data_IF_089529063483
#
_entry.id   IF_089529063483
#
_cell.length_a   1.000
_cell.length_b   1.000
_cell.length_c   1.000
_cell.angle_alpha   90.00
_cell.angle_beta   90.00
_cell.angle_gamma   90.00
#
_symmetry.space_group_name_H-M   'P 1'
#
loop_
_entity.id
_entity.type
_entity.pdbx_description
1 polymer ?
#
# COMPACT_ATOMS: atom_id res chain seq x y z
N UNK A 1 0.11 18.86 8.53
CA UNK A 1 0.10 18.08 9.76
C UNK A 1 1.38 17.67 9.57
N UNK A 2 2.24 17.78 11.01
CA UNK A 2 3.15 17.43 11.38
C UNK A 2 2.85 16.24 12.62
N UNK A 3 3.73 14.90 12.83
CA UNK A 3 3.26 13.83 14.24
C UNK A 3 4.17 13.28 14.14
N UNK A 4 4.86 12.68 15.25
CA UNK A 4 5.90 11.63 15.73
C UNK A 4 5.45 11.06 16.36
N UNK A 5 6.07 9.77 16.58
CA UNK A 5 6.53 8.86 17.99
C UNK A 5 7.76 9.21 18.38
N UNK A 6 7.80 9.22 19.41
CA UNK A 6 9.32 8.40 19.79
C UNK A 6 9.41 7.65 21.13
N UNK A 7 10.19 6.82 21.06
CA UNK A 7 10.22 5.82 22.06
C UNK A 7 11.86 5.62 22.51
N UNK A 8 11.98 4.88 23.48
CA UNK A 8 13.02 4.06 23.64
C UNK A 8 13.53 2.96 23.22
N UNK A 9 12.47 2.04 22.18
CA UNK A 9 12.23 1.14 21.71
C UNK A 9 13.12 1.45 19.81
N UNK A 10 13.25 0.64 19.35
CA UNK A 10 13.77 0.96 17.57
C UNK A 10 12.40 1.37 16.56
N UNK A 11 11.27 1.64 17.56
CA UNK A 11 10.06 2.15 16.13
C UNK A 11 9.80 3.70 16.68
N UNK A 12 10.88 4.63 16.69
CA UNK A 12 10.49 5.96 16.29
C UNK A 12 10.53 6.07 14.83
N UNK A 13 9.22 7.32 14.79
CA UNK A 13 8.91 7.20 13.37
C UNK A 13 8.42 8.89 13.52
N UNK A 14 8.99 9.37 12.12
CA UNK A 14 8.46 10.71 11.93
C UNK A 14 6.86 10.70 10.77
N UNK A 15 5.92 11.36 11.09
CA UNK A 15 5.02 11.85 10.06
C UNK A 15 4.66 12.94 9.21
N UNK A 16 5.02 13.20 8.46
CA UNK A 16 4.97 14.73 7.31
C UNK A 16 3.58 14.72 6.42
N UNK A 17 2.31 15.44 6.94
CA UNK A 17 1.12 15.46 6.00
C UNK A 17 1.26 17.21 5.40
N UNK A 18 1.12 16.90 4.06
CA UNK A 18 0.74 18.20 3.70
C UNK A 18 -0.70 17.74 3.09
N UNK A 19 -1.72 18.85 3.09
CA UNK A 19 -3.28 18.70 2.18
C UNK A 19 -3.50 19.76 1.31
N UNK A 20 -3.81 20.27 0.17
CA UNK A 20 -4.40 21.11 0.02
C UNK A 20 -5.99 20.86 -0.98
N UNK A 21 -7.04 21.42 -0.24
CA UNK A 21 -7.88 21.29 -0.79
C UNK A 21 -8.65 22.83 -1.45
N UNK A 22 -9.75 22.54 -2.53
CA UNK A 22 -10.08 23.53 -3.10
C UNK A 22 -11.08 23.09 -3.22
N UNK A 23 -12.73 24.31 -2.98
CA UNK A 23 -14.21 23.71 -3.14
C UNK A 23 -14.50 25.56 -3.99
N UNK A 24 -14.17 25.02 -5.31
CA UNK A 24 -14.77 25.63 -6.48
C UNK A 24 -15.76 24.85 -7.19
N UNK A 25 -16.44 25.54 -8.68
CA UNK A 25 -16.66 24.78 -9.58
C UNK A 25 -16.93 23.43 -9.37
N UNK A 26 -15.53 23.12 -9.07
CA UNK A 26 -15.14 21.49 -8.73
C UNK A 26 -14.46 21.58 -7.69
N UNK A 27 -14.66 20.51 -6.93
CA UNK A 27 -13.91 20.17 -5.32
C UNK A 27 -12.73 19.35 -5.82
N UNK A 28 -11.09 19.91 -5.44
CA UNK A 28 -10.44 19.18 -5.57
C UNK A 28 -9.25 18.88 -4.28
N UNK A 29 -9.02 17.95 -4.43
CA UNK A 29 -8.06 17.63 -3.21
C UNK A 29 -6.66 17.15 -3.01
N UNK A 30 -5.50 17.07 -2.62
CA UNK A 30 -4.24 16.94 -3.09
C UNK A 30 -4.02 16.54 -1.87
N UNK A 31 -3.86 15.61 -0.94
CA UNK A 31 -2.59 15.30 0.03
C UNK A 31 -1.65 14.19 -0.94
N UNK A 32 -0.25 14.74 0.24
CA UNK A 32 0.98 14.44 0.30
C UNK A 32 1.25 13.77 1.62
N UNK A 33 1.45 12.78 1.96
CA UNK A 33 1.66 12.03 3.43
C UNK A 33 3.35 11.28 3.07
N UNK A 34 3.92 11.75 4.04
CA UNK A 34 5.51 11.04 4.62
C UNK A 34 5.74 10.60 6.12
N UNK A 35 6.46 9.19 5.83
CA UNK A 35 6.41 8.72 6.74
C UNK A 35 7.77 8.14 6.92
N UNK A 36 8.62 8.27 8.00
CA UNK A 36 10.00 8.08 8.19
C UNK A 36 10.38 7.78 9.31
N UNK A 37 10.94 5.84 9.34
CA UNK A 37 10.59 5.53 10.69
C UNK A 37 12.53 4.46 10.11
N UNK A 38 12.93 3.56 11.56
CA UNK A 38 14.01 2.92 11.26
C UNK A 38 13.86 1.74 10.64
N UNK A 39 12.04 1.30 11.16
CA UNK A 39 11.57 0.02 10.24
C UNK A 39 10.68 0.18 8.78
N UNK A 40 10.16 1.26 9.11
CA UNK A 40 8.79 1.46 7.94
C UNK A 40 9.57 3.02 7.29
N UNK A 41 9.25 2.93 6.28
CA UNK A 41 9.18 4.27 5.47
C UNK A 41 7.90 4.24 4.24
N UNK A 42 7.34 5.25 4.06
CA UNK A 42 6.41 5.55 3.01
C UNK A 42 6.58 7.03 2.68
N UNK A 43 6.26 7.14 1.22
CA UNK A 43 5.43 8.41 1.20
C UNK A 43 4.17 8.04 -0.04
N UNK A 44 3.24 8.85 0.08
CA UNK A 44 1.74 8.76 -0.38
C UNK A 44 1.67 9.85 -1.05
N UNK A 45 1.40 9.90 -2.17
CA UNK A 45 0.60 11.47 -2.96
C UNK A 45 -0.61 10.96 -3.26
N UNK A 46 -2.09 11.32 -3.06
CA UNK A 46 -3.78 11.14 -3.62
C UNK A 46 -3.85 12.58 -4.42
N UNK A 47 -4.56 12.47 -5.36
CA UNK A 47 -5.26 13.32 -6.07
C UNK A 47 -6.96 13.14 -5.95
N UNK A 48 -7.55 13.59 -5.66
CA UNK A 48 -9.01 13.66 -5.39
C UNK A 48 -9.89 14.44 -6.26
N UNK A 49 -10.41 14.35 -7.49
CA UNK A 49 -11.62 15.40 -8.18
C UNK A 49 -12.66 15.15 -7.95
N UNK A 50 -13.73 16.24 -7.46
CA UNK A 50 -15.01 15.55 -7.65
C UNK A 50 -15.70 16.69 -8.68
N UNK A 51 -16.30 16.05 -9.07
CA UNK A 51 -17.19 16.86 -10.39
C UNK A 51 -18.66 17.06 -9.95
N UNK A 52 -19.39 18.08 -9.81
CA UNK A 52 -20.95 18.29 -9.76
C UNK A 52 -21.26 18.20 -10.94
N UNK A 53 -21.18 17.44 -12.01
CA UNK A 53 -21.95 17.40 -13.42
C UNK A 53 -23.33 17.18 -13.00
N UNK A 54 -24.55 16.52 -14.15
CA UNK A 54 -25.68 15.98 -13.81
C UNK A 54 -25.61 14.56 -13.25
N UNK A 55 -24.61 13.57 -13.16
CA UNK A 55 -23.94 12.50 -13.02
C UNK A 55 -22.44 13.19 -11.58
N UNK A 56 -23.08 13.19 -11.09
CA UNK A 56 -21.58 13.66 -10.13
C UNK A 56 -20.37 12.65 -10.02
N UNK A 57 -19.21 12.76 -10.71
CA UNK A 57 -18.35 11.95 -10.73
C UNK A 57 -17.08 11.72 -9.69
N UNK A 58 -16.47 11.30 -9.02
CA UNK A 58 -15.13 11.44 -8.25
C UNK A 58 -14.25 10.92 -9.15
N UNK A 59 -12.99 11.05 -9.36
CA UNK A 59 -11.28 10.45 -9.90
C UNK A 59 -10.87 10.61 -8.60
N UNK A 60 -9.74 9.40 -8.76
CA UNK A 60 -9.21 9.27 -7.49
C UNK A 60 -7.84 9.01 -7.91
N UNK A 61 -7.07 9.43 -7.78
CA UNK A 61 -5.08 9.11 -8.18
C UNK A 61 -4.37 8.98 -6.95
N UNK A 62 -3.97 7.69 -6.93
CA UNK A 62 -2.79 7.49 -5.52
C UNK A 62 -1.56 6.77 -5.67
N UNK A 63 -0.70 7.46 -5.45
CA UNK A 63 1.06 6.72 -5.41
C UNK A 63 1.32 6.45 -4.33
N UNK A 64 1.86 5.50 -3.85
CA UNK A 64 3.14 5.40 -3.23
C UNK A 64 3.89 4.56 -3.32
N UNK A 65 4.99 5.03 -2.50
CA UNK A 65 6.31 4.10 -1.95
C UNK A 65 6.52 3.64 -0.90
N UNK A 66 6.61 1.94 -0.42
CA UNK A 66 6.92 2.10 0.83
C UNK A 66 8.11 1.23 1.03
N UNK A 67 9.17 0.97 2.36
CA UNK A 67 9.76 0.29 2.50
C UNK A 67 10.07 -0.08 3.86
N UNK A 68 9.89 -1.30 4.12
CA UNK A 68 10.21 -2.10 5.49
C UNK A 68 11.72 -3.01 5.73
N UNK A 69 11.77 -2.96 6.35
CA UNK A 69 13.18 -3.50 6.97
C UNK A 69 12.18 -3.95 7.93
N UNK A 70 12.22 -5.45 8.51
CA UNK A 70 11.64 -6.62 9.13
C UNK A 70 13.45 -7.00 9.79
N UNK A 71 12.91 -7.43 10.96
CA UNK A 71 14.46 -8.11 11.73
C UNK A 71 15.17 -7.09 11.77
N UNK A 72 15.05 -5.92 11.97
CA UNK A 72 16.54 -5.09 12.56
C UNK A 72 16.82 -5.14 13.70
N UNK A 73 17.86 -6.10 13.98
CA UNK A 73 18.40 -6.09 15.47
C UNK A 73 18.85 -4.89 16.04
N UNK A 74 18.02 -5.18 17.26
CA UNK A 74 18.22 -3.74 18.11
C UNK A 74 19.65 -3.92 18.83
N UNK A 75 20.26 -2.91 18.11
CA UNK A 75 22.35 -2.21 18.96
C UNK A 75 22.65 -2.07 19.82
N UNK A 76 21.32 -2.94 20.96
CA UNK A 76 21.62 -2.48 22.15
C UNK A 76 23.14 -2.83 22.98
N UNK A 77 23.69 -3.68 22.18
CA UNK A 77 24.97 -4.50 23.02
C UNK A 77 25.86 -4.51 21.74
N UNK A 78 25.62 -4.72 20.65
CA UNK A 78 26.42 -5.17 19.52
C UNK A 78 26.71 -4.13 18.40
N UNK A 79 28.11 -3.84 18.06
CA UNK A 79 28.31 -2.68 16.84
C UNK A 79 28.36 -3.40 15.47
N UNK A 80 27.17 -4.06 15.32
CA UNK A 80 26.63 -4.75 14.36
C UNK A 80 26.04 -3.76 13.23
N UNK A 81 26.35 -3.25 12.23
CA UNK A 81 25.45 -2.45 11.06
C UNK A 81 24.95 -3.06 10.52
N UNK A 82 24.89 -4.19 10.48
CA UNK A 82 24.13 -5.36 9.48
C UNK A 82 22.93 -5.41 8.94
N UNK A 83 22.63 -5.48 7.88
CA UNK A 83 21.24 -4.39 7.05
C UNK A 83 20.25 -5.76 7.68
N UNK A 84 18.93 -5.63 7.50
CA UNK A 84 17.73 -6.13 7.81
C UNK A 84 17.99 -7.65 7.19
N UNK A 85 16.75 -8.62 7.87
CA UNK A 85 16.74 -9.50 7.47
C UNK A 85 15.96 -10.13 6.10
N UNK A 86 15.19 -9.04 6.39
CA UNK A 86 14.24 -9.14 5.31
C UNK A 86 14.16 -7.47 5.03
N UNK A 87 13.48 -7.21 3.69
CA UNK A 87 13.61 -5.99 3.21
C UNK A 87 12.43 -6.04 2.32
N UNK A 88 11.36 -5.61 2.07
CA UNK A 88 10.19 -5.45 1.49
C UNK A 88 10.05 -3.54 0.56
N UNK A 89 10.49 -3.80 -0.20
CA UNK A 89 10.13 -2.49 -1.32
C UNK A 89 8.21 -2.62 -1.90
N UNK A 90 7.48 -1.64 -1.95
CA UNK A 90 6.51 -1.79 -2.44
C UNK A 90 6.31 -0.11 -3.19
N UNK A 91 5.65 -0.56 -4.35
CA UNK A 91 5.27 0.49 -5.15
C UNK A 91 4.02 0.60 -5.97
N UNK A 92 3.24 1.54 -5.65
CA UNK A 92 1.83 1.36 -6.38
C UNK A 92 1.11 2.70 -7.23
N UNK A 93 0.46 2.12 -8.12
CA UNK A 93 -0.35 3.46 -8.64
C UNK A 93 -1.59 2.89 -8.84
N UNK A 94 -2.91 3.73 -7.81
CA UNK A 94 -3.99 3.50 -8.26
C UNK A 94 -4.48 4.90 -8.97
N UNK A 95 -6.09 4.35 -10.39
CA UNK A 95 -6.97 5.23 -10.49
C UNK A 95 -8.27 4.28 -10.00
N UNK A 96 -9.17 5.09 -8.87
CA UNK A 96 -10.15 4.81 -9.08
C UNK A 96 -11.55 6.08 -9.78
N UNK A 97 -12.78 5.39 -10.07
CA UNK A 97 -13.59 6.43 -11.01
C UNK A 97 -15.03 6.11 -10.04
N UNK A 98 -15.46 7.27 -9.47
CA UNK A 98 -16.97 6.66 -8.67
C UNK A 98 -17.83 7.29 -8.95
N UNK A 99 -19.05 6.56 -9.16
CA UNK A 99 -20.47 7.27 -9.22
C UNK A 99 -21.38 6.75 -8.59
N UNK A 100 -22.31 8.01 -8.28
CA UNK A 100 -23.73 7.29 -7.31
C UNK A 100 -24.80 6.43 -8.46
N UNK A 101 -25.00 5.43 -7.73
CA UNK A 101 -25.88 4.37 -7.98
C UNK A 101 -27.03 4.26 -6.84
N UNK A 102 -27.63 5.21 -6.82
CA UNK A 102 -28.95 5.06 -6.03
C UNK A 102 -28.93 6.15 -4.77
N UNK A 103 -29.74 6.28 -4.67
CA UNK A 103 -29.63 7.44 -3.41
C UNK A 103 -28.76 7.45 -2.74
N UNK A 104 -27.86 6.20 -1.88
CA UNK A 104 -27.35 6.27 -1.07
C UNK A 104 -26.21 5.11 -0.83
N UNK A 105 -26.28 4.52 -2.84
CA UNK A 105 -25.12 3.72 -3.16
C UNK A 105 -24.14 4.09 -3.99
N UNK A 106 -23.03 4.02 -4.36
CA UNK A 106 -22.11 4.33 -4.91
C UNK A 106 -21.01 2.81 -5.33
N UNK A 107 -21.10 3.40 -6.97
CA UNK A 107 -20.13 1.94 -7.68
C UNK A 107 -18.89 2.69 -7.74
N UNK A 108 -17.49 2.27 -7.06
CA UNK A 108 -16.62 2.49 -7.44
C UNK A 108 -15.76 1.45 -9.05
N UNK A 109 -15.12 2.11 -9.84
CA UNK A 109 -14.34 1.35 -10.95
C UNK A 109 -12.35 1.52 -10.64
N UNK A 110 -12.18 0.50 -10.21
CA UNK A 110 -10.33 0.59 -9.92
C UNK A 110 -9.51 -0.10 -10.46
N UNK A 111 -8.63 0.77 -11.02
CA UNK A 111 -7.37 0.39 -11.94
C UNK A 111 -6.11 -0.03 -10.72
N UNK A 112 -5.17 -0.49 -11.18
CA UNK A 112 -3.99 -0.65 -10.33
C UNK A 112 -2.85 -1.32 -11.22
N UNK A 113 -1.98 -0.69 -10.73
CA UNK A 113 -0.29 -1.52 -10.93
C UNK A 113 0.17 -1.43 -9.78
N UNK A 114 1.30 -2.56 -9.23
CA UNK A 114 2.02 -2.57 -8.40
C UNK A 114 3.51 -3.10 -8.66
N UNK A 115 4.41 -2.94 -8.00
CA UNK A 115 5.49 -3.25 -8.24
C UNK A 115 6.22 -3.74 -6.73
N UNK A 116 6.56 -5.08 -6.14
CA UNK A 116 6.80 -5.56 -5.00
C UNK A 116 8.30 -5.91 -4.72
N UNK A 117 9.44 -5.69 -4.01
CA UNK A 117 10.45 -6.51 -4.36
C UNK A 117 10.43 -6.89 -2.30
N UNK A 118 11.16 -8.46 -2.68
CA UNK A 118 11.10 -8.73 -1.73
C UNK A 118 12.73 -9.43 -1.62
N UNK A 119 13.39 -9.17 -0.12
CA UNK A 119 15.08 -9.22 -0.01
C UNK A 119 14.86 -10.05 1.34
N UNK A 120 15.40 -11.36 0.93
CA UNK A 120 15.96 -11.92 2.40
C UNK A 120 16.58 -12.89 2.12
N UNK A 121 16.78 -13.67 3.58
CA UNK A 121 17.72 -15.01 3.53
C UNK A 121 16.93 -16.01 4.33
N UNK A 122 17.02 -17.01 3.54
CA UNK A 122 16.43 -18.52 3.95
C UNK A 122 16.70 -19.10 5.24
N UNK A 123 18.04 -18.88 5.48
CA UNK A 123 19.01 -19.14 6.87
C UNK A 123 19.77 -18.07 7.41
N UNK A 124 19.47 -18.99 8.87
CA UNK A 124 20.17 -18.10 9.95
C UNK A 124 21.44 -17.82 10.32
N UNK A 125 22.37 -18.63 9.49
CA UNK A 125 23.83 -18.35 9.40
C UNK A 125 24.18 -17.21 8.45
N UNK A 126 24.33 -16.13 8.45
CA UNK A 126 24.34 -15.47 7.45
C UNK A 126 25.80 -14.83 7.58
N UNK A 127 26.79 -14.61 6.58
CA UNK A 127 27.83 -14.19 6.09
C UNK A 127 27.21 -12.76 5.47
N UNK A 128 27.24 -11.63 6.16
CA UNK A 128 26.75 -10.45 5.43
C UNK A 128 28.15 -9.76 4.55
N UNK A 129 28.52 -9.77 4.52
CA UNK A 129 30.14 -9.45 3.53
C UNK A 129 30.03 -10.45 2.40
N UNK A 130 29.50 -11.71 2.32
CA UNK A 130 29.77 -12.71 0.96
C UNK A 130 28.32 -12.88 0.91
N UNK A 131 27.46 -12.82 1.47
CA UNK A 131 25.97 -13.74 1.09
C UNK A 131 25.09 -12.71 0.56
N UNK A 132 24.95 -12.93 -0.65
CA UNK A 132 23.45 -12.32 -1.41
C UNK A 132 22.81 -12.66 -0.93
N UNK A 133 21.54 -11.48 -1.18
CA UNK A 133 19.98 -11.85 -0.71
C UNK A 133 19.29 -12.72 -2.01
N UNK A 134 18.35 -13.33 -1.09
CA UNK A 134 17.53 -14.00 -1.98
C UNK A 134 16.67 -13.00 -2.76
N UNK A 135 16.13 -12.59 -4.01
CA UNK A 135 15.12 -10.92 -4.55
C UNK A 135 14.15 -12.21 -4.95
N UNK A 136 12.72 -11.87 -4.39
CA UNK A 136 11.12 -12.22 -4.91
C UNK A 136 10.60 -10.97 -5.60
N UNK A 137 10.59 -10.98 -7.10
CA UNK A 137 9.66 -9.55 -7.52
C UNK A 137 8.48 -9.65 -8.09
N UNK A 138 7.70 -9.22 -7.44
CA UNK A 138 5.97 -9.31 -8.61
C UNK A 138 5.84 -8.07 -8.76
N UNK A 139 4.87 -8.20 -10.24
CA UNK A 139 4.57 -6.98 -11.11
C UNK A 139 3.13 -7.81 -11.63
N UNK A 140 2.22 -6.36 -10.52
CA UNK A 140 0.68 -7.07 -10.59
C UNK A 140 0.12 -5.66 -11.28
N UNK A 141 -0.72 -5.97 -12.00
CA UNK A 141 -2.18 -5.73 -12.42
C UNK A 141 -3.37 -5.90 -11.81
N UNK A 142 -4.22 -5.02 -11.49
CA UNK A 142 -5.31 -5.12 -10.99
C UNK A 142 -6.50 -4.17 -11.44
N UNK A 143 -7.65 -4.81 -11.44
CA UNK A 143 -8.90 -4.19 -11.78
C UNK A 143 -10.24 -4.85 -10.46
N UNK A 144 -11.09 -3.57 -10.26
CA UNK A 144 -11.64 -3.36 -9.29
C UNK A 144 -12.93 -3.16 -9.64
N UNK A 145 -14.07 -3.60 -8.81
CA UNK A 145 -15.22 -2.96 -8.73
C UNK A 145 -15.56 -3.68 -7.15
N UNK A 146 -16.18 -2.31 -6.72
CA UNK A 146 -17.08 -1.97 -5.89
C UNK A 146 -18.37 -1.02 -5.36
N UNK A 147 -19.27 -1.81 -4.96
CA UNK A 147 -20.37 -1.51 -4.41
C UNK A 147 -20.97 -0.87 -2.71
N UNK A 148 -20.34 0.42 -2.61
CA UNK A 148 -20.20 1.09 -1.11
C UNK A 148 -21.93 1.52 -0.99
N UNK A 149 -22.55 1.57 0.04
CA UNK A 149 -23.55 1.98 1.07
C UNK A 149 -23.84 2.15 1.70
N UNK A 150 -24.13 3.32 2.54
CA UNK A 150 -24.23 3.71 3.66
C UNK A 150 -25.58 4.52 4.54
N UNK A 151 -26.44 4.15 5.03
CA UNK A 151 -27.57 4.46 5.26
C UNK A 151 -27.67 5.26 7.47
N UNK A 152 -26.22 4.93 7.24
CA UNK A 152 -25.72 5.77 8.56
C UNK A 152 -26.03 7.12 9.15
N UNK A 153 -26.99 7.27 9.85
CA UNK A 153 -27.65 8.38 10.53
C UNK A 153 -26.22 9.76 10.85
N UNK A 154 -25.52 9.24 11.32
CA UNK A 154 -24.06 9.87 11.68
C UNK A 154 -22.64 9.17 11.33
N UNK A 155 -21.48 10.00 10.85
CA UNK A 155 -20.48 9.25 10.37
C UNK A 155 -19.92 9.07 11.80
N UNK A 156 -19.91 9.71 12.67
CA UNK A 156 -18.85 9.88 14.17
C UNK A 156 -19.34 8.51 14.67
N UNK A 157 -20.82 8.51 15.35
CA UNK A 157 -21.19 7.90 16.64
C UNK A 157 -22.69 7.55 15.79
N UNK A 158 -22.35 6.64 14.80
CA UNK A 158 -23.81 6.09 13.89
C UNK A 158 -24.72 5.05 15.19
N UNK A 159 -25.58 5.69 15.51
CA UNK A 159 -27.23 4.64 16.56
C UNK A 159 -27.73 4.16 15.52
N UNK A 160 -28.04 4.41 14.25
CA UNK A 160 -28.76 4.17 13.51
C UNK A 160 -28.62 4.04 12.07
N UNK A 161 -29.13 3.06 11.20
CA UNK A 161 -28.63 2.68 9.99
C UNK A 161 -27.67 1.64 9.53
N UNK A 162 -27.68 1.21 8.28
CA UNK A 162 -26.43 0.37 8.16
C UNK A 162 -25.11 0.88 6.95
N UNK A 163 -24.18 0.05 7.08
CA UNK A 163 -23.15 0.46 5.86
C UNK A 163 -22.63 -0.79 5.62
N UNK A 164 -23.32 -1.00 4.32
CA UNK A 164 -22.73 -2.30 3.27
C UNK A 164 -21.54 -1.91 2.19
N UNK A 165 -20.47 -2.66 1.74
CA UNK A 165 -19.58 -2.84 1.06
C UNK A 165 -19.55 -3.84 -0.06
N UNK A 166 -19.45 -4.33 -0.99
CA UNK A 166 -19.12 -5.46 -1.90
C UNK A 166 -18.13 -4.83 -3.06
N UNK A 167 -16.90 -5.61 -3.17
CA UNK A 167 -15.82 -5.73 -3.05
C UNK A 167 -15.64 -7.02 -4.18
N UNK A 168 -15.38 -6.61 -5.78
CA UNK A 168 -14.85 -7.86 -6.57
C UNK A 168 -13.80 -7.21 -7.14
N UNK A 169 -12.10 -7.63 -6.73
CA UNK A 169 -11.27 -7.67 -7.54
C UNK A 169 -10.33 -8.65 -8.13
N UNK A 170 -10.09 -8.42 -9.67
CA UNK A 170 -8.98 -9.08 -10.18
C UNK A 170 -7.94 -8.70 -10.16
N UNK A 171 -6.31 -10.11 -10.15
CA UNK A 171 -5.65 -9.60 -10.35
C UNK A 171 -4.56 -10.75 -10.98
N UNK A 172 -3.83 -9.81 -12.02
CA UNK A 172 -2.63 -10.60 -12.73
C UNK A 172 -1.34 -10.17 -12.54
N UNK A 173 -0.21 -11.40 -12.74
CA UNK A 173 0.78 -10.87 -12.46
C UNK A 173 2.09 -11.83 -12.50
N UNK A 174 3.06 -11.18 -12.99
CA UNK A 174 4.36 -11.72 -13.06
C UNK A 174 5.27 -12.24 -11.83
N UNK A 175 5.28 -13.44 -10.96
CA UNK A 175 6.75 -13.13 -10.28
C UNK A 175 8.09 -13.76 -11.10
N UNK A 176 9.03 -13.12 -10.50
CA UNK A 176 10.10 -13.50 -11.08
C UNK A 176 11.39 -14.16 -9.79
N UNK A 177 11.94 -15.18 -9.31
CA UNK A 177 12.40 -15.55 -8.26
C UNK A 177 14.30 -15.44 -8.70
N UNK A 178 15.12 -14.70 -8.12
CA UNK A 178 16.66 -14.76 -8.33
C UNK A 178 17.36 -15.20 -6.96
N UNK A 179 17.83 -16.10 -7.02
CA UNK A 179 18.65 -16.94 -5.83
C UNK A 179 19.45 -16.04 -5.33
N UNK A 180 19.88 -16.12 -4.29
CA UNK A 180 21.40 -15.59 -3.28
C UNK A 180 22.32 -16.36 -3.99
N UNK A 181 23.73 -16.31 -3.07
CA UNK A 181 24.43 -17.26 -2.69
C UNK A 181 24.04 -18.63 -1.74
N UNK A 182 23.26 -18.34 -0.68
CA UNK A 182 22.62 -19.67 0.27
C UNK A 182 21.56 -19.83 0.02
N UNK A 183 20.78 -19.71 -1.49
CA UNK A 183 19.53 -19.73 -1.69
C UNK A 183 19.35 -21.31 -1.78
N UNK A 184 18.45 -21.96 -1.37
CA UNK A 184 17.97 -23.52 -1.42
C UNK A 184 17.84 -23.81 -3.28
N UNK A 185 16.93 -22.98 -3.43
CA UNK A 185 17.09 -23.05 -5.55
C UNK A 185 17.33 -21.79 -5.64
N UNK A 186 18.61 -22.71 -6.52
CA UNK A 186 19.93 -22.28 -7.22
C UNK A 186 19.47 -21.70 -8.38
N UNK A 187 17.81 -21.83 -9.17
CA UNK A 187 17.67 -21.84 -10.36
C UNK A 187 16.64 -20.25 -10.40
N UNK A 188 17.11 -19.17 -11.42
CA UNK A 188 15.55 -18.48 -10.85
C UNK A 188 14.58 -18.91 -11.70
N UNK A 189 13.20 -17.98 -11.20
CA UNK A 189 12.39 -19.11 -11.96
C UNK A 189 11.37 -17.82 -11.93
N UNK A 190 10.33 -17.99 -12.83
CA UNK A 190 9.76 -16.49 -13.38
C UNK A 190 8.07 -17.77 -13.53
N UNK A 191 6.92 -17.04 -12.96
CA UNK A 191 5.69 -17.50 -13.09
C UNK A 191 4.59 -16.10 -13.20
N UNK A 192 3.34 -17.01 -14.25
CA UNK A 192 2.49 -15.90 -14.02
C UNK A 192 1.30 -16.38 -12.96
N UNK A 193 0.83 -15.51 -12.17
CA UNK A 193 -0.26 -15.49 -11.62
C UNK A 193 -1.04 -14.83 -11.87
N UNK A 194 -2.77 -15.39 -11.80
CA UNK A 194 -4.05 -14.84 -11.28
C UNK A 194 -5.07 -15.49 -10.32
N UNK A 195 -5.27 -14.44 -10.14
CA UNK A 195 -7.04 -14.86 -9.30
C UNK A 195 -7.77 -13.66 -8.96
N UNK A 196 -8.73 -14.04 -8.33
CA UNK A 196 -10.22 -13.31 -8.06
C UNK A 196 -10.50 -13.48 -6.24
N UNK A 197 -11.02 -11.89 -6.05
CA UNK A 197 -10.92 -11.82 -4.86
C UNK A 197 -12.26 -11.10 -4.35
N UNK A 198 -13.18 -11.92 -3.72
CA UNK A 198 -14.47 -11.54 -3.12
C UNK A 198 -14.23 -10.80 -2.00
N UNK A 199 -14.86 -9.49 -1.50
CA UNK A 199 -14.93 -9.25 -0.24
C UNK A 199 -16.39 -8.58 0.03
N UNK A 200 -17.11 -9.18 1.67
CA UNK A 200 -18.66 -8.33 1.41
C UNK A 200 -18.22 -7.95 3.46
N UNK A 201 -18.51 -6.84 3.64
CA UNK A 201 -18.21 -6.17 4.89
C UNK A 201 -19.78 -5.48 5.10
#
# INVERSE_FOLDING_TARGET
RVGGNVSTTSSNQIYLGLAYQNLNYYSKEFTLDGQLGKIYNNAQFMAKVDFATTIPTSYRFIASISTFDYFKKDKLFSKNDKPAFNQKDERFLKLKVALPFLSSKRLELGFGIAQIEDRYFQNNVIDFDKDKYDKSGYRLFGGSVSFNGSTLNSRQFPIQGAREALVAQIFTGNESFRPGVNSENKKPVKEKHSWLQLSYM
#
